data_IF_966927574504
#
_entry.id   IF_966927574504
#
_cell.length_a   1.000
_cell.length_b   1.000
_cell.length_c   1.000
_cell.angle_alpha   90.00
_cell.angle_beta   90.00
_cell.angle_gamma   90.00
#
_symmetry.space_group_name_H-M   'P 1'
#
loop_
_entity.id
_entity.type
_entity.pdbx_description
1 polymer ?
#
# COMPACT_ATOMS: atom_id res chain seq x y z
N UNK A 1 14.60 -33.78 49.01
CA UNK A 1 14.64 -33.13 47.76
C UNK A 1 14.54 -34.98 47.39
N UNK A 2 13.48 -35.29 46.52
CA UNK A 2 13.09 -36.67 46.00
C UNK A 2 14.17 -37.13 44.64
N UNK A 3 15.10 -37.56 44.18
CA UNK A 3 15.03 -38.16 43.32
C UNK A 3 14.54 -38.33 42.28
N UNK A 4 14.28 -38.14 41.38
CA UNK A 4 12.83 -38.82 40.03
C UNK A 4 13.62 -39.81 39.72
N UNK A 5 12.81 -40.73 39.47
CA UNK A 5 13.46 -42.30 39.31
C UNK A 5 13.22 -42.19 37.45
N UNK A 6 14.44 -42.85 37.82
CA UNK A 6 15.80 -43.31 36.37
C UNK A 6 14.24 -43.73 35.39
N UNK A 7 13.19 -44.52 35.52
CA UNK A 7 12.43 -44.71 34.46
C UNK A 7 11.62 -43.53 33.84
N UNK A 8 11.00 -42.52 35.11
CA UNK A 8 10.40 -41.40 34.23
C UNK A 8 11.56 -40.51 33.72
N UNK A 9 12.66 -40.01 34.10
CA UNK A 9 13.53 -39.24 33.28
C UNK A 9 13.73 -40.17 31.95
N UNK A 10 13.50 -41.04 31.20
CA UNK A 10 13.71 -41.68 30.38
C UNK A 10 12.38 -41.98 29.50
N UNK A 11 10.89 -41.91 29.94
CA UNK A 11 10.16 -41.44 29.52
C UNK A 11 9.94 -39.98 28.91
N UNK A 12 10.55 -39.07 30.04
CA UNK A 12 10.25 -37.12 29.74
C UNK A 12 11.32 -37.28 28.33
N UNK A 13 12.65 -38.09 28.47
CA UNK A 13 13.63 -37.90 26.91
C UNK A 13 12.58 -38.23 25.60
N UNK A 14 12.13 -39.17 26.20
CA UNK A 14 11.54 -40.17 24.73
C UNK A 14 10.48 -39.28 24.14
N UNK A 15 9.43 -38.48 25.29
CA UNK A 15 8.43 -37.27 24.74
C UNK A 15 9.46 -36.43 24.38
N UNK A 16 10.00 -35.89 25.12
CA UNK A 16 10.86 -34.30 24.37
C UNK A 16 11.28 -34.75 22.97
N UNK A 17 11.93 -36.17 22.54
CA UNK A 17 12.63 -36.64 21.52
C UNK A 17 11.32 -36.63 20.33
N UNK A 18 9.80 -37.26 21.14
CA UNK A 18 8.92 -36.59 19.85
C UNK A 18 8.53 -36.07 19.62
N UNK A 19 8.31 -34.62 21.23
CA UNK A 19 7.87 -33.12 20.50
C UNK A 19 8.69 -32.34 19.54
N UNK A 20 10.48 -32.78 19.86
CA UNK A 20 11.51 -32.02 18.68
C UNK A 20 11.45 -32.64 17.58
N UNK A 21 10.83 -34.14 17.36
CA UNK A 21 10.46 -34.64 15.50
C UNK A 21 9.40 -34.12 14.97
N UNK A 22 8.17 -33.76 15.83
CA UNK A 22 6.78 -33.01 15.27
C UNK A 22 7.11 -31.48 15.26
N UNK A 23 7.84 -31.58 16.10
CA UNK A 23 8.27 -29.62 15.45
C UNK A 23 9.03 -29.80 14.37
N UNK A 24 9.79 -30.61 13.98
CA UNK A 24 10.67 -30.33 12.67
C UNK A 24 10.06 -30.83 11.32
N UNK A 25 8.76 -30.94 11.38
CA UNK A 25 7.92 -31.66 11.01
C UNK A 25 6.93 -30.42 9.72
N UNK A 26 7.11 -29.11 10.41
CA UNK A 26 6.47 -27.84 9.92
C UNK A 26 6.53 -27.25 8.21
N UNK A 27 6.11 -27.79 7.89
CA UNK A 27 6.11 -27.56 6.22
C UNK A 27 6.60 -26.31 6.30
N UNK A 28 7.80 -25.97 5.79
CA UNK A 28 8.39 -24.75 5.32
C UNK A 28 7.65 -23.97 4.28
N UNK A 29 6.41 -22.98 4.61
CA UNK A 29 6.05 -22.52 3.34
C UNK A 29 7.16 -21.92 2.35
N UNK A 30 7.17 -22.21 1.35
CA UNK A 30 8.25 -22.09 -0.23
C UNK A 30 7.92 -20.78 -0.44
N UNK A 31 8.62 -19.27 -0.33
CA UNK A 31 8.99 -18.13 -0.20
C UNK A 31 8.85 -18.02 -2.03
N UNK A 32 8.49 -17.17 -2.95
CA UNK A 32 8.61 -17.32 -3.89
C UNK A 32 9.40 -16.01 -4.71
N UNK A 33 10.60 -16.03 -4.60
CA UNK A 33 11.40 -14.78 -5.45
C UNK A 33 11.19 -14.52 -6.95
N UNK A 34 11.50 -13.42 -7.23
CA UNK A 34 11.69 -13.28 -8.99
C UNK A 34 12.34 -13.95 -9.01
N UNK A 35 13.42 -14.57 -8.86
CA UNK A 35 14.47 -15.61 -9.75
C UNK A 35 14.06 -16.24 -9.24
N UNK A 36 13.25 -17.40 -8.49
CA UNK A 36 12.99 -18.66 -8.46
C UNK A 36 11.53 -19.18 -9.34
N UNK A 37 10.61 -18.17 -9.59
CA UNK A 37 9.48 -17.82 -10.35
C UNK A 37 9.33 -18.37 -11.50
N UNK A 38 9.32 -19.49 -11.92
CA UNK A 38 8.72 -20.03 -13.65
C UNK A 38 8.42 -19.40 -14.16
N UNK A 39 8.93 -18.72 -15.46
CA UNK A 39 8.19 -17.57 -15.69
C UNK A 39 8.09 -18.76 -17.66
N UNK A 40 6.61 -18.99 -17.42
CA UNK A 40 5.75 -20.09 -18.26
C UNK A 40 5.94 -19.19 -19.55
N UNK A 41 5.58 -18.10 -19.59
CA UNK A 41 5.58 -17.62 -21.13
C UNK A 41 7.01 -17.71 -21.91
N UNK A 42 7.63 -17.24 -21.01
CA UNK A 42 9.05 -17.48 -21.71
C UNK A 42 9.45 -18.67 -22.59
N UNK A 43 8.92 -19.77 -21.76
CA UNK A 43 8.89 -21.16 -22.67
C UNK A 43 7.70 -21.61 -23.25
N UNK A 44 7.07 -21.43 -23.30
CA UNK A 44 5.81 -21.39 -24.11
C UNK A 44 4.52 -19.89 -24.15
N UNK A 45 4.40 -19.16 -25.29
CA UNK A 45 4.45 -18.31 -25.19
C UNK A 45 2.85 -17.84 -25.31
N UNK A 46 2.15 -19.38 -25.20
CA UNK A 46 0.61 -19.55 -24.97
C UNK A 46 0.08 -19.07 -23.63
N UNK A 47 1.40 -19.26 -22.30
CA UNK A 47 1.05 -19.69 -21.21
C UNK A 47 1.34 -17.97 -20.56
N UNK A 48 0.32 -17.18 -19.63
CA UNK A 48 0.68 -16.16 -19.31
C UNK A 48 0.52 -16.41 -16.91
N UNK A 49 0.29 -17.74 -17.11
CA UNK A 49 -0.27 -18.14 -15.29
C UNK A 49 0.93 -18.57 -14.97
N UNK A 50 2.07 -18.23 -14.22
CA UNK A 50 2.76 -18.68 -13.28
C UNK A 50 2.09 -19.44 -12.01
N UNK A 51 1.79 -20.29 -11.91
CA UNK A 51 0.72 -20.96 -11.11
C UNK A 51 1.68 -22.66 -9.93
N UNK A 52 3.21 -22.01 -9.68
CA UNK A 52 3.74 -23.12 -9.06
C UNK A 52 3.37 -24.06 -8.05
N UNK A 53 2.58 -23.16 -7.33
CA UNK A 53 1.86 -23.90 -5.73
C UNK A 53 0.80 -24.65 -6.28
N UNK A 54 0.12 -24.64 -7.35
CA UNK A 54 -0.97 -25.33 -7.89
C UNK A 54 -2.37 -24.62 -7.20
N UNK A 55 -2.20 -23.02 -6.77
CA UNK A 55 -3.28 -22.56 -6.41
C UNK A 55 -4.78 -22.42 -7.41
N UNK A 56 -4.22 -22.58 -8.14
CA UNK A 56 -5.67 -22.51 -9.44
C UNK A 56 -5.49 -23.57 -10.05
N UNK A 57 -7.07 -23.96 -10.49
CA UNK A 57 -7.24 -24.93 -11.12
C UNK A 57 -6.80 -24.93 -12.24
N UNK A 58 -6.52 -26.50 -13.52
CA UNK A 58 -5.98 -26.70 -14.32
C UNK A 58 -7.07 -25.72 -15.33
N UNK A 59 -8.31 -25.61 -15.39
CA UNK A 59 -9.57 -24.90 -15.91
C UNK A 59 -9.58 -23.66 -15.93
N UNK A 60 -9.02 -22.89 -14.71
CA UNK A 60 -8.83 -21.45 -14.60
C UNK A 60 -7.79 -21.12 -15.53
N UNK A 61 -6.82 -22.13 -15.55
CA UNK A 61 -5.73 -21.74 -16.14
C UNK A 61 -5.61 -21.20 -17.44
N UNK A 62 -5.95 -22.81 -18.02
CA UNK A 62 -6.31 -22.45 -19.16
C UNK A 62 -7.10 -21.43 -19.63
N UNK A 63 -8.10 -20.99 -19.46
CA UNK A 63 -9.21 -20.18 -18.97
C UNK A 63 -8.77 -18.59 -19.45
N UNK A 64 -8.01 -18.62 -18.39
CA UNK A 64 -6.98 -17.16 -18.16
C UNK A 64 -5.85 -16.98 -19.60
N UNK A 65 -5.41 -17.91 -19.88
CA UNK A 65 -4.24 -18.37 -20.66
C UNK A 65 -4.86 -17.76 -22.37
N UNK A 66 -5.73 -18.60 -22.47
CA UNK A 66 -6.51 -18.35 -24.15
C UNK A 66 -7.09 -17.37 -23.71
N UNK A 67 -7.46 -16.23 -22.83
CA UNK A 67 -8.08 -14.77 -22.91
C UNK A 67 -7.24 -13.87 -22.58
N UNK A 68 -5.87 -13.75 -22.30
CA UNK A 68 -4.50 -13.36 -22.28
C UNK A 68 -4.16 -13.17 -23.61
N UNK A 69 -3.87 -14.85 -24.33
CA UNK A 69 -3.50 -14.80 -25.52
C UNK A 69 -4.21 -14.09 -26.60
N UNK A 70 -5.66 -14.05 -26.08
CA UNK A 70 -6.92 -13.16 -27.69
C UNK A 70 -6.57 -11.87 -27.24
N UNK A 71 -5.96 -11.07 -26.07
CA UNK A 71 -5.96 -9.73 -25.78
C UNK A 71 -4.58 -9.12 -26.35
N UNK A 72 -3.75 -10.04 -25.71
CA UNK A 72 -1.77 -9.66 -26.40
C UNK A 72 -2.04 -9.56 -28.00
N UNK A 73 -3.20 -10.67 -28.99
CA UNK A 73 -2.78 -10.49 -30.06
C UNK A 73 -3.64 -9.36 -30.67
N UNK A 74 -4.63 -8.89 -30.24
CA UNK A 74 -5.52 -7.66 -30.65
C UNK A 74 -4.65 -6.27 -30.26
N UNK A 75 -4.41 -6.13 -29.12
CA UNK A 75 -4.02 -4.80 -28.54
C UNK A 75 -2.63 -4.89 -28.41
N UNK A 76 -1.65 -5.44 -28.04
CA UNK A 76 -0.42 -6.05 -27.99
C UNK A 76 -0.05 -5.54 -26.62
N UNK A 77 -1.05 -5.80 -25.62
CA UNK A 77 -0.66 -6.05 -24.02
C UNK A 77 -0.05 -6.84 -23.84
N UNK A 78 1.12 -6.97 -23.19
CA UNK A 78 1.43 -8.01 -22.70
C UNK A 78 1.47 -8.02 -21.00
N UNK A 79 1.19 -9.41 -21.31
CA UNK A 79 0.53 -9.48 -19.30
C UNK A 79 1.53 -10.73 -18.39
N UNK A 80 1.52 -10.70 -17.64
CA UNK A 80 2.04 -11.93 -16.77
C UNK A 80 1.09 -12.15 -15.49
N UNK A 81 0.15 -13.30 -14.82
CA UNK A 81 -0.06 -13.67 -13.97
C UNK A 81 0.57 -14.58 -12.88
N UNK A 82 0.72 -13.86 -11.55
CA UNK A 82 1.44 -14.41 -10.54
C UNK A 82 0.44 -15.03 -9.59
N UNK A 83 0.57 -16.36 -9.69
CA UNK A 83 -0.33 -16.93 -7.91
C UNK A 83 0.33 -17.66 -7.10
N UNK A 84 0.55 -17.75 -6.66
CA UNK A 84 1.56 -17.97 -5.21
C UNK A 84 0.99 -17.95 -3.91
N UNK A 85 1.47 -19.24 -3.38
CA UNK A 85 1.17 -18.94 -1.64
C UNK A 85 1.54 -18.06 -0.97
N UNK A 86 3.15 -17.53 -0.74
CA UNK A 86 4.15 -16.92 -0.21
C UNK A 86 4.71 -16.04 -1.27
N UNK A 87 5.06 -14.54 -1.29
CA UNK A 87 6.13 -13.91 -1.61
C UNK A 87 7.36 -13.77 -0.72
N UNK A 88 8.16 -13.52 -1.68
CA UNK A 88 9.59 -12.94 -0.90
C UNK A 88 10.22 -11.54 -2.04
N UNK A 89 10.49 -10.45 -1.85
CA UNK A 89 9.56 -9.76 -0.33
C UNK A 89 8.14 -10.02 -0.31
N UNK A 90 7.72 -10.12 1.15
CA UNK A 90 6.06 -10.12 1.63
C UNK A 90 5.56 -8.60 1.25
N UNK A 91 6.15 -8.24 -0.29
CA UNK A 91 5.52 -7.03 -0.93
C UNK A 91 4.95 -7.36 -2.37
N UNK A 92 3.85 -7.44 -2.62
CA UNK A 92 3.41 -7.90 -4.61
C UNK A 92 3.74 -6.94 -5.00
N UNK A 93 3.41 -5.49 -4.59
CA UNK A 93 4.34 -3.95 -5.51
C UNK A 93 5.72 -4.09 -5.61
N UNK A 94 5.97 -4.58 -4.65
CA UNK A 94 7.87 -4.61 -4.85
C UNK A 94 8.49 -5.45 -5.83
N UNK A 95 7.87 -6.54 -5.56
CA UNK A 95 8.04 -7.96 -6.42
C UNK A 95 7.15 -7.83 -7.81
N UNK A 96 6.12 -6.94 -7.84
CA UNK A 96 6.11 -7.08 -9.35
C UNK A 96 6.86 -5.94 -10.54
N UNK A 97 7.31 -4.68 -9.40
CA UNK A 97 8.19 -3.82 -9.85
C UNK A 97 9.52 -4.47 -10.47
N UNK A 98 9.61 -5.56 -9.83
CA UNK A 98 11.47 -6.25 -9.46
C UNK A 98 10.75 -7.04 -10.81
N UNK A 99 10.36 -7.85 -11.26
CA UNK A 99 9.36 -8.59 -11.96
C UNK A 99 9.79 -8.04 -13.39
N UNK A 100 8.93 -6.69 -13.52
CA UNK A 100 9.07 -5.80 -14.57
C UNK A 100 10.05 -5.60 -15.03
N UNK A 101 11.30 -5.28 -13.96
CA UNK A 101 12.00 -4.82 -14.61
C UNK A 101 13.19 -6.05 -14.84
N UNK A 102 13.12 -7.04 -14.25
CA UNK A 102 14.15 -8.32 -14.77
C UNK A 102 14.02 -8.47 -16.39
N UNK A 103 12.44 -8.76 -16.52
CA UNK A 103 11.82 -9.41 -17.86
C UNK A 103 11.64 -8.31 -18.59
N UNK A 104 11.16 -6.96 -18.36
CA UNK A 104 10.87 -5.98 -19.40
C UNK A 104 9.22 -6.44 -19.82
N UNK A 105 8.45 -6.68 -19.23
CA UNK A 105 7.33 -7.21 -19.54
C UNK A 105 6.60 -5.89 -20.14
N UNK A 106 5.90 -5.87 -21.47
CA UNK A 106 5.43 -4.54 -21.73
C UNK A 106 6.42 -4.53 -23.26
N UNK A 107 5.79 -3.77 -24.18
CA UNK A 107 6.30 -3.45 -25.94
C UNK A 107 7.07 -1.98 -25.62
N UNK A 108 8.19 -1.92 -25.38
CA UNK A 108 9.29 -0.95 -25.85
C UNK A 108 8.74 0.14 -26.02
N UNK A 109 8.52 1.49 -25.63
CA UNK A 109 8.38 2.26 -25.95
C UNK A 109 6.99 2.85 -26.49
N UNK A 110 6.03 1.15 -25.77
CA UNK A 110 4.69 1.55 -25.66
C UNK A 110 4.27 1.66 -24.11
N UNK A 111 4.54 1.05 -23.32
CA UNK A 111 4.75 0.14 -22.23
C UNK A 111 3.11 -0.01 -21.64
N UNK A 112 3.04 -1.10 -22.85
CA UNK A 112 1.96 -1.81 -22.42
C UNK A 112 2.09 -2.98 -21.45
N UNK A 113 2.65 -3.05 -20.03
CA UNK A 113 2.81 -4.31 -19.68
C UNK A 113 1.87 -4.41 -18.28
N UNK A 114 0.92 -5.85 -18.39
CA UNK A 114 -0.06 -5.76 -17.33
C UNK A 114 0.23 -6.78 -16.58
N UNK A 115 0.68 -6.67 -14.70
CA UNK A 115 1.18 -7.72 -14.21
C UNK A 115 0.12 -7.73 -13.19
N UNK A 116 -0.49 -9.15 -13.15
CA UNK A 116 -1.38 -9.58 -12.24
C UNK A 116 -1.33 -10.36 -10.81
N UNK A 117 -0.67 -10.19 -9.82
CA UNK A 117 0.29 -10.70 -8.63
C UNK A 117 -1.41 -11.25 -7.53
N UNK A 118 -1.14 -12.56 -6.96
CA UNK A 118 -1.98 -12.93 -5.91
C UNK A 118 -1.25 -13.76 -5.03
N UNK A 119 -0.65 -13.36 -3.51
CA UNK A 119 -0.11 -14.32 -2.59
C UNK A 119 -1.19 -14.58 -1.50
N UNK A 120 -2.01 -16.07 -1.73
CA UNK A 120 -2.79 -16.58 -1.04
C UNK A 120 -2.84 -16.74 0.37
N UNK A 121 -1.24 -16.87 0.92
CA UNK A 121 -1.18 -17.34 2.40
C UNK A 121 -0.80 -15.99 2.80
N UNK A 122 0.04 -14.73 2.16
CA UNK A 122 0.18 -13.44 2.88
C UNK A 122 -0.62 -12.80 2.48
N UNK A 123 -2.04 -13.19 2.02
CA UNK A 123 -3.18 -12.49 2.09
C UNK A 123 -3.44 -11.16 1.06
N UNK A 124 -2.44 -10.83 0.46
CA UNK A 124 -2.26 -9.66 -0.88
C UNK A 124 -2.35 -10.02 -2.16
N UNK A 125 -2.33 -8.90 -2.58
CA UNK A 125 -2.89 -8.78 -4.12
C UNK A 125 -2.27 -7.39 -4.77
N UNK A 126 -2.07 -7.53 -5.59
CA UNK A 126 -1.75 -6.47 -6.94
C UNK A 126 -1.88 -6.26 -8.28
N UNK A 127 -2.07 -5.48 -8.76
CA UNK A 127 -2.19 -4.88 -10.24
C UNK A 127 -1.35 -4.10 -10.66
N UNK A 128 -0.43 -4.11 -11.27
CA UNK A 128 0.69 -2.99 -11.90
C UNK A 128 0.56 -2.67 -13.36
N UNK A 129 0.49 -1.42 -13.48
CA UNK A 129 -0.11 -1.17 -15.07
C UNK A 129 1.45 -0.48 -15.89
N UNK A 130 1.89 -0.42 -16.69
CA UNK A 130 2.57 -0.02 -17.71
C UNK A 130 1.97 1.26 -17.21
N UNK A 131 2.90 2.34 -18.00
CA UNK A 131 2.37 4.10 -18.23
C UNK A 131 1.78 3.85 -19.63
N UNK A 132 1.83 2.71 -20.76
CA UNK A 132 0.96 2.80 -22.00
C UNK A 132 -0.68 2.54 -21.98
N UNK A 133 -0.45 1.93 -20.74
CA UNK A 133 -1.81 1.49 -20.04
C UNK A 133 -2.59 2.28 -19.11
N UNK A 134 -2.54 3.82 -18.50
CA UNK A 134 -2.95 4.34 -17.74
C UNK A 134 -4.27 5.28 -18.71
N UNK A 135 -3.93 5.65 -19.52
CA UNK A 135 -5.30 5.98 -20.39
C UNK A 135 -6.31 5.47 -20.47
N UNK A 136 -6.15 3.73 -20.86
CA UNK A 136 -7.29 3.01 -20.93
C UNK A 136 -7.63 2.20 -19.18
N UNK A 137 -6.65 2.12 -18.50
CA UNK A 137 -6.74 1.17 -17.67
C UNK A 137 -6.08 1.86 -16.14
N UNK A 138 -6.75 3.59 -16.23
CA UNK A 138 -6.14 4.06 -14.91
C UNK A 138 -6.48 3.08 -13.53
N UNK A 139 -5.38 3.48 -12.42
CA UNK A 139 -5.57 3.04 -11.15
C UNK A 139 -6.87 3.23 -10.38
N UNK A 140 -7.56 4.37 -10.58
CA UNK A 140 -9.20 4.09 -10.21
C UNK A 140 -9.93 3.14 -10.29
N UNK A 141 -9.59 2.79 -11.79
CA UNK A 141 -10.72 1.65 -12.55
C UNK A 141 -9.88 0.63 -12.29
N UNK A 142 -8.86 -0.01 -11.94
CA UNK A 142 -8.26 -0.95 -11.56
C UNK A 142 -8.41 -1.12 -9.68
N UNK A 143 -8.68 -0.10 -9.22
CA UNK A 143 -9.15 -0.35 -8.09
C UNK A 143 -10.73 -0.74 -7.94
N UNK A 144 -11.44 -0.18 -8.23
CA UNK A 144 -12.52 -0.68 -8.95
C UNK A 144 -13.11 -2.01 -9.20
N UNK A 145 -12.10 -2.52 -9.66
CA UNK A 145 -12.57 -3.79 -10.55
C UNK A 145 -12.19 -4.62 -9.25
N UNK A 146 -11.00 -4.03 -8.51
CA UNK A 146 -10.46 -4.95 -7.10
C UNK A 146 -11.44 -5.26 -6.17
N UNK A 147 -11.64 -4.29 -5.88
CA UNK A 147 -12.95 -4.26 -5.15
C UNK A 147 -14.46 -4.54 -4.91
N UNK A 148 -14.84 -4.38 -6.40
CA UNK A 148 -16.24 -5.20 -6.62
C UNK A 148 -16.00 -6.45 -7.49
N UNK A 149 -15.18 -7.12 -7.81
CA UNK A 149 -14.84 -8.45 -8.64
C UNK A 149 -13.80 -9.30 -8.04
N UNK A 150 -12.99 -8.85 -7.38
CA UNK A 150 -11.91 -9.14 -7.16
C UNK A 150 -11.75 -9.94 -5.55
N UNK A 151 -11.63 -8.73 -4.82
CA UNK A 151 -11.56 -9.20 -3.36
C UNK A 151 -13.19 -9.80 -2.59
N UNK A 152 -14.29 -9.55 -2.98
CA UNK A 152 -15.59 -10.24 -2.52
C UNK A 152 -14.80 -12.54 -2.79
N UNK A 153 -15.08 -12.50 -3.70
CA UNK A 153 -14.10 -14.07 -4.18
C UNK A 153 -13.22 -14.30 -3.27
N UNK A 154 -11.75 -13.56 -3.08
CA UNK A 154 -10.46 -13.73 -2.40
C UNK A 154 -10.96 -13.87 -1.06
N UNK A 155 -11.96 -13.51 -0.62
CA UNK A 155 -12.59 -13.16 1.25
C UNK A 155 -13.14 -14.61 0.94
N UNK A 156 -13.89 -15.01 0.04
CA UNK A 156 -14.49 -16.47 0.61
C UNK A 156 -13.61 -17.96 -0.27
N UNK A 157 -12.67 -17.20 -0.60
CA UNK A 157 -11.65 -18.16 -1.14
C UNK A 157 -11.60 -18.58 -2.18
N UNK A 158 -12.35 -18.16 -3.08
CA UNK A 158 -12.72 -18.74 -4.37
C UNK A 158 -11.59 -17.98 -5.57
N UNK A 159 -11.00 -18.87 -5.19
CA UNK A 159 -9.28 -18.02 -5.99
C UNK A 159 -9.87 -18.48 -7.64
N UNK A 160 -10.40 -19.31 -7.89
CA UNK A 160 -10.33 -20.14 -9.32
C UNK A 160 -11.48 -18.48 -10.26
N UNK A 161 -12.45 -18.18 -9.48
CA UNK A 161 -13.56 -17.20 -10.17
C UNK A 161 -13.07 -15.77 -9.19
N UNK A 162 -12.18 -15.95 -8.85
CA UNK A 162 -11.48 -14.52 -8.37
C UNK A 162 -10.82 -14.34 -9.32
N UNK A 163 -10.19 -14.90 -9.73
CA UNK A 163 -8.76 -14.74 -10.81
C UNK A 163 -9.19 -14.62 -12.20
N UNK A 164 -10.48 -15.54 -12.71
CA UNK A 164 -10.99 -15.64 -14.05
C UNK A 164 -12.14 -14.06 -13.95
N UNK A 165 -12.75 -13.88 -13.24
CA UNK A 165 -13.74 -12.46 -13.29
C UNK A 165 -12.79 -11.10 -13.59
N UNK A 166 -11.29 -11.32 -12.64
CA UNK A 166 -10.77 -10.32 -12.49
C UNK A 166 -10.18 -10.01 -13.84
N UNK A 167 -9.73 -10.86 -14.80
CA UNK A 167 -8.93 -11.29 -15.98
C UNK A 167 -9.60 -10.99 -17.39
N UNK A 168 -11.21 -11.49 -17.00
CA UNK A 168 -12.56 -10.81 -17.44
C UNK A 168 -12.65 -9.37 -17.86
N UNK A 169 -13.01 -9.01 -16.43
CA UNK A 169 -12.94 -7.31 -16.14
C UNK A 169 -11.91 -6.46 -16.78
N UNK A 170 -10.75 -6.80 -16.22
CA UNK A 170 -9.56 -5.92 -17.17
C UNK A 170 -9.39 -6.34 -19.01
N UNK A 171 -9.42 -7.41 -19.16
CA UNK A 171 -9.92 -7.68 -20.77
C UNK A 171 -10.68 -6.87 -21.41
N UNK A 172 -12.07 -7.00 -20.68
CA UNK A 172 -13.15 -5.90 -21.34
C UNK A 172 -12.59 -4.68 -21.33
N UNK A 173 -12.37 -4.00 -20.46
CA UNK A 173 -11.71 -2.44 -19.81
C UNK A 173 -10.95 -2.37 -21.38
N UNK A 174 -9.67 -3.05 -21.54
CA UNK A 174 -8.82 -2.82 -22.42
C UNK A 174 -9.10 -2.86 -23.68
N UNK A 175 -10.09 -3.75 -23.85
CA UNK A 175 -10.74 -3.85 -25.46
C UNK A 175 -12.00 -2.71 -25.89
N UNK A 176 -11.80 -1.78 -24.24
CA UNK A 176 -12.51 -0.47 -24.86
C UNK A 176 -14.49 -0.84 -24.47
N UNK A 177 -14.65 -2.23 -23.94
CA UNK A 177 -16.44 -2.51 -23.89
C UNK A 177 -16.84 -1.46 -22.78
N UNK A 178 -17.50 -0.29 -23.93
CA UNK A 178 -18.44 0.93 -23.08
C UNK A 178 -19.02 -0.17 -22.57
N UNK A 179 -20.24 -1.18 -21.81
CA UNK A 179 -20.68 -1.31 -21.12
C UNK A 179 -20.25 -1.74 -20.03
N UNK A 180 -19.03 -2.16 -19.84
CA UNK A 180 -18.46 -2.44 -18.87
C UNK A 180 -17.66 -1.23 -17.96
N UNK A 181 -17.09 -0.38 -19.00
CA UNK A 181 -16.06 0.94 -18.64
C UNK A 181 -17.65 1.64 -17.48
N UNK A 182 -18.74 1.69 -18.48
CA UNK A 182 -19.60 2.65 -17.82
C UNK A 182 -20.34 1.45 -16.29
N UNK A 183 -20.29 0.63 -16.23
CA UNK A 183 -20.60 -0.44 -15.17
C UNK A 183 -19.36 -0.17 -13.81
N UNK A 184 -18.40 0.18 -14.17
CA UNK A 184 -17.19 0.57 -13.11
C UNK A 184 -17.12 2.15 -13.00
N UNK A 185 -17.24 2.94 -13.62
CA UNK A 185 -17.43 4.39 -13.59
C UNK A 185 -18.35 4.83 -13.06
N UNK A 186 -19.72 4.15 -12.91
CA UNK A 186 -20.92 4.93 -12.27
C UNK A 186 -21.22 4.69 -10.82
N UNK A 187 -20.12 4.41 -10.14
CA UNK A 187 -20.19 4.20 -9.07
C UNK A 187 -19.00 4.67 -8.10
N UNK A 188 -18.47 6.28 -8.62
CA UNK A 188 -18.18 7.19 -8.16
C UNK A 188 -19.19 7.86 -6.79
N UNK A 189 -19.20 7.65 -5.79
CA UNK A 189 -19.31 7.87 -4.41
C UNK A 189 -19.36 9.29 -4.93
N UNK A 190 -19.91 10.24 -6.19
CA UNK A 190 -20.20 11.30 -5.64
C UNK A 190 -20.88 11.87 -4.24
N UNK A 191 -20.08 12.60 -3.92
CA UNK A 191 -20.24 13.35 -2.58
C UNK A 191 -21.45 13.94 -2.88
N UNK A 192 -22.35 13.85 -2.32
CA UNK A 192 -23.71 14.15 -2.65
C UNK A 192 -23.45 15.98 -2.08
N UNK A 193 -24.06 16.64 -2.86
CA UNK A 193 -24.18 18.23 -2.52
C UNK A 193 -24.83 18.09 -1.38
N UNK A 194 -25.51 17.23 -0.19
CA UNK A 194 -25.68 17.85 0.76
C UNK A 194 -24.74 17.17 1.63
N UNK A 195 -23.48 16.50 1.53
CA UNK A 195 -22.24 15.95 2.59
C UNK A 195 -21.80 17.11 2.11
N UNK A 196 -21.37 17.73 0.52
CA UNK A 196 -20.51 18.71 0.58
C UNK A 196 -20.96 20.02 1.11
N UNK A 197 -22.26 20.01 1.25
CA UNK A 197 -22.70 21.09 2.07
C UNK A 197 -21.96 21.35 3.86
N UNK A 198 -22.88 20.19 4.05
CA UNK A 198 -22.20 19.37 5.82
C UNK A 198 -20.89 19.86 5.62
N UNK A 199 -20.80 19.47 5.31
CA UNK A 199 -18.43 19.49 5.33
C UNK A 199 -18.25 20.90 5.55
N UNK A 200 -18.68 21.58 4.63
CA UNK A 200 -18.44 23.23 4.36
C UNK A 200 -19.15 24.15 5.51
N UNK A 201 -19.91 23.76 5.50
CA UNK A 201 -20.96 24.21 7.06
C UNK A 201 -20.32 23.83 8.45
N UNK A 202 -19.77 22.81 8.56
CA UNK A 202 -18.93 22.33 9.85
C UNK A 202 -17.54 23.26 9.69
N UNK A 203 -16.77 23.41 8.24
CA UNK A 203 -16.01 24.36 8.13
C UNK A 203 -15.92 25.54 8.96
N UNK A 204 -16.94 25.97 8.25
CA UNK A 204 -17.33 27.57 8.26
C UNK A 204 -17.35 27.56 9.93
N UNK A 205 -18.51 26.92 10.66
CA UNK A 205 -18.40 26.45 11.56
C UNK A 205 -17.43 27.10 12.90
N UNK A 206 -16.53 25.95 12.17
CA UNK A 206 -14.92 25.51 12.72
C UNK A 206 -14.26 27.17 12.93
N UNK A 207 -14.09 27.87 11.96
CA UNK A 207 -13.60 28.92 11.72
C UNK A 207 -14.50 30.53 12.65
N UNK A 208 -15.53 30.25 12.32
CA UNK A 208 -16.49 31.53 12.80
C UNK A 208 -16.31 31.01 14.61
N UNK A 209 -16.21 29.82 15.60
CA UNK A 209 -16.03 29.55 16.17
C UNK A 209 -14.31 30.10 16.96
N UNK A 210 -13.65 29.65 16.22
CA UNK A 210 -12.00 30.55 16.37
C UNK A 210 -12.28 31.61 16.34
N UNK A 211 -13.00 32.31 15.16
CA UNK A 211 -12.95 33.88 15.23
C UNK A 211 -12.91 34.60 16.44
N UNK A 212 -14.40 33.43 16.90
CA UNK A 212 -15.44 34.45 18.04
C UNK A 212 -14.43 34.34 19.58
N UNK A 213 -14.11 33.09 19.93
CA UNK A 213 -13.13 32.77 20.60
C UNK A 213 -11.75 33.45 20.33
N UNK A 214 -11.24 34.26 19.56
CA UNK A 214 -10.08 34.79 19.42
C UNK A 214 -10.71 36.43 20.00
N UNK A 215 -11.65 36.76 19.18
CA UNK A 215 -12.36 38.08 19.43
C UNK A 215 -12.79 38.56 20.78
N UNK A 216 -13.01 37.30 21.21
CA UNK A 216 -13.62 37.01 22.78
C UNK A 216 -12.15 37.34 23.92
N UNK A 217 -11.09 36.43 23.45
CA UNK A 217 -10.02 36.60 24.39
C UNK A 217 -9.26 37.87 23.56
N UNK A 218 -9.53 38.70 23.05
CA UNK A 218 -8.54 39.62 22.50
C UNK A 218 -9.12 40.83 23.47
N UNK A 219 -10.20 40.96 24.01
CA UNK A 219 -11.00 42.18 25.04
C UNK A 219 -9.79 42.52 26.49
N UNK A 220 -9.45 43.82 26.65
CA UNK A 220 -8.96 43.75 27.72
C UNK A 220 -9.24 43.86 28.80
N UNK A 221 -9.29 43.93 29.63
CA UNK A 221 -10.51 43.42 31.00
C UNK A 221 -10.53 44.41 31.50
N UNK A 222 -9.59 45.67 31.33
CA UNK A 222 -10.16 47.11 32.23
C UNK A 222 -10.18 47.78 30.82
N UNK A 223 -10.16 48.39 29.76
CA UNK A 223 -10.89 49.11 29.25
C UNK A 223 -11.98 48.67 28.24
N UNK A 224 -11.75 47.43 27.78
CA UNK A 224 -12.74 46.56 27.04
C UNK A 224 -12.39 46.81 25.45
N UNK A 225 -11.12 47.45 25.21
CA UNK A 225 -11.10 47.31 24.01
C UNK A 225 -10.42 45.93 23.52
N UNK A 226 -10.31 45.90 21.44
CA UNK A 226 -9.88 44.84 21.15
C UNK A 226 -8.21 45.24 20.89
N UNK A 227 -7.27 45.24 21.95
CA UNK A 227 -5.92 45.48 22.00
C UNK A 227 -5.29 44.99 22.87
N UNK A 228 -5.76 43.81 23.37
CA UNK A 228 -5.21 43.27 24.06
C UNK A 228 -4.38 42.05 23.76
N UNK A 229 -3.01 41.78 24.08
CA UNK A 229 -2.49 40.74 23.23
C UNK A 229 -1.28 40.23 24.00
N UNK A 230 -0.64 38.64 23.44
CA UNK A 230 0.53 38.66 23.95
C UNK A 230 1.72 39.37 23.47
N UNK A 231 2.70 39.79 24.53
CA UNK A 231 4.00 40.60 23.69
C UNK A 231 5.23 39.88 24.08
N UNK A 232 5.42 38.42 25.12
CA UNK A 232 6.54 38.09 25.24
C UNK A 232 6.42 37.06 26.29
N UNK A 233 7.39 36.00 26.28
CA UNK A 233 7.45 35.38 28.09
C UNK A 233 9.04 35.43 28.53
N UNK A 234 8.88 35.18 30.09
CA UNK A 234 10.29 34.90 30.39
C UNK A 234 10.34 33.33 31.21
N UNK A 235 11.37 32.65 31.00
CA UNK A 235 11.58 31.42 32.10
C UNK A 235 12.19 32.33 33.46
N UNK A 236 11.54 31.79 34.43
CA UNK A 236 11.88 32.10 35.31
C UNK A 236 11.55 30.93 36.64
N UNK A 237 12.66 30.96 37.47
CA UNK A 237 12.47 30.00 38.87
C UNK A 237 11.56 30.07 39.99
N UNK A 238 10.64 29.54 39.98
CA UNK A 238 9.96 30.61 41.42
C UNK A 238 10.02 28.77 42.03
N UNK A 239 10.06 28.71 43.45
CA UNK A 239 9.38 28.00 44.17
C UNK A 239 10.77 26.44 43.97
N UNK A 240 11.75 27.34 43.34
CA UNK A 240 12.86 25.62 42.81
C UNK A 240 12.06 25.18 41.92
N UNK A 241 11.28 25.26 41.33
CA UNK A 241 10.86 25.26 39.96
C UNK A 241 10.60 26.19 38.57
N UNK A 242 10.97 25.43 37.61
CA UNK A 242 11.04 26.44 36.20
C UNK A 242 9.50 26.53 35.80
N UNK A 243 9.49 27.89 35.93
CA UNK A 243 8.24 28.60 35.40
C UNK A 243 8.24 29.27 33.83
N UNK A 244 7.38 29.45 33.09
CA UNK A 244 7.08 30.42 32.15
C UNK A 244 6.52 31.39 32.57
N UNK A 245 6.17 32.48 32.64
CA UNK A 245 5.63 33.71 32.75
C UNK A 245 5.19 34.29 31.27
N UNK A 246 4.01 34.28 30.48
CA UNK A 246 3.87 34.76 29.80
C UNK A 246 3.31 36.53 29.78
N UNK A 247 3.54 37.54 29.56
CA UNK A 247 3.44 38.63 29.40
C UNK A 247 2.17 39.24 28.72
N UNK A 248 0.91 39.77 28.77
CA UNK A 248 -0.03 40.00 27.80
C UNK A 248 -0.53 41.77 28.15
N UNK A 249 0.04 42.83 27.58
CA UNK A 249 -0.21 43.84 27.44
C UNK A 249 -1.69 44.59 26.63
N UNK A 250 -2.27 45.41 27.03
CA UNK A 250 -3.30 46.25 26.59
C UNK A 250 -2.56 47.70 25.75
N UNK A 251 -2.17 47.77 24.15
CA UNK A 251 -1.77 48.89 23.45
C UNK A 251 -2.51 49.77 23.66
N UNK A 252 -3.54 50.22 24.67
CA UNK A 252 -4.49 51.20 24.60
C UNK A 252 -4.05 51.89 26.13
N UNK A 253 -4.50 51.18 26.90
CA UNK A 253 -4.46 51.32 27.88
C UNK A 253 -2.97 50.83 29.17
N UNK A 254 -2.02 50.10 28.35
CA UNK A 254 -1.25 49.82 28.90
C UNK A 254 -1.21 48.56 30.30
N UNK A 255 -2.31 48.19 30.35
CA UNK A 255 -2.66 47.48 31.39
C UNK A 255 -1.96 45.74 30.87
N UNK A 256 -0.98 45.58 31.75
CA UNK A 256 -0.18 44.36 32.20
C UNK A 256 -1.00 43.29 32.74
N UNK A 257 -1.11 42.03 32.22
CA UNK A 257 -1.37 40.72 33.12
C UNK A 257 -0.62 39.52 33.05
N UNK A 258 0.35 38.94 33.81
CA UNK A 258 1.00 37.78 33.82
C UNK A 258 0.47 36.46 34.06
N UNK A 259 0.55 35.94 33.26
CA UNK A 259 0.07 34.52 33.56
C UNK A 259 1.42 33.44 33.88
N UNK A 260 1.55 32.54 34.83
CA UNK A 260 2.52 31.79 35.07
C UNK A 260 1.77 29.94 34.73
N UNK A 261 3.09 29.37 33.79
CA UNK A 261 2.64 28.24 33.12
C UNK A 261 3.83 27.25 33.84
N UNK A 262 4.10 25.99 34.02
CA UNK A 262 5.01 25.40 34.36
C UNK A 262 5.43 25.21 33.15
N UNK A 263 7.45 25.24 33.37
CA UNK A 263 7.99 24.37 32.37
C UNK A 263 7.75 23.30 31.74
N UNK A 264 7.17 22.80 30.81
CA UNK A 264 7.15 21.46 30.21
C UNK A 264 8.63 20.71 30.29
N UNK A 265 10.12 21.41 29.65
CA UNK A 265 10.75 21.39 29.76
C UNK A 265 11.74 21.20 30.96
N UNK A 266 11.29 21.14 32.24
CA UNK A 266 12.22 21.36 34.07
C UNK A 266 12.10 19.88 33.88
N UNK A 267 11.69 19.01 33.44
CA UNK A 267 11.84 17.44 33.69
C UNK A 267 13.30 16.93 33.28
N UNK A 268 13.78 16.41 33.92
CA UNK A 268 15.55 15.99 33.69
C UNK A 268 14.97 15.18 32.56
N UNK A 269 16.32 15.22 31.74
CA UNK A 269 17.58 14.10 30.82
C UNK A 269 16.63 12.92 30.23
N UNK A 270 16.55 12.98 28.58
CA UNK A 270 16.17 12.03 28.14
C UNK A 270 16.38 12.58 26.36
N UNK A 271 17.32 12.55 25.99
CA UNK A 271 17.15 13.13 24.46
C UNK A 271 16.08 12.57 23.18
N UNK A 272 15.15 12.61 22.78
CA UNK A 272 14.74 12.47 21.75
C UNK A 272 14.35 13.49 20.24
N UNK A 273 16.04 13.39 19.52
CA UNK A 273 16.01 14.60 18.46
C UNK A 273 14.91 13.90 17.39
N UNK A 274 13.77 14.76 17.07
CA UNK A 274 12.89 14.23 16.00
C UNK A 274 13.17 14.78 15.20
N UNK A 275 14.15 13.83 14.37
CA UNK A 275 14.98 13.95 13.02
C UNK A 275 13.85 14.21 11.96
N UNK A 276 13.66 15.39 11.03
CA UNK A 276 12.92 15.44 10.77
C UNK A 276 13.80 15.81 8.99
N UNK A 277 13.77 14.07 8.39
CA UNK A 277 14.91 14.10 7.47
C UNK A 277 13.86 14.29 6.23
N UNK A 278 14.57 15.62 5.63
CA UNK A 278 14.13 15.62 4.34
C UNK A 278 15.12 14.61 3.41
N UNK A 279 13.51 14.26 2.83
CA UNK A 279 14.51 12.86 1.39
C UNK A 279 15.29 13.60 0.34
N UNK A 280 16.67 13.36 0.19
CA UNK A 280 17.35 14.17 -1.12
C UNK A 280 16.95 12.34 -2.00
N UNK A 281 16.42 13.41 -3.57
CA UNK A 281 16.50 12.24 -4.58
C UNK A 281 18.00 12.61 -5.28
N UNK A 282 18.16 10.76 -5.22
CA UNK A 282 19.17 10.67 -5.66
C UNK A 282 19.31 9.88 -6.85
N UNK A 283 19.33 10.30 -8.13
CA UNK A 283 19.47 10.04 -9.35
C UNK A 283 20.66 9.28 -9.88
N UNK A 284 20.51 7.41 -9.84
CA UNK A 284 21.25 6.94 -10.22
C UNK A 284 20.85 5.87 -11.54
N UNK A 285 21.59 6.47 -12.61
CA UNK A 285 21.61 5.83 -13.71
C UNK A 285 22.69 4.54 -14.01
N UNK A 286 21.97 3.37 -14.39
CA UNK A 286 23.42 2.17 -14.74
C UNK A 286 22.51 1.60 -16.15
N UNK A 287 23.59 0.98 -17.25
CA UNK A 287 23.56 0.74 -18.28
C UNK A 287 23.66 -1.16 -17.91
N UNK A 288 22.98 -1.77 -19.11
CA UNK A 288 23.35 -3.30 -19.58
C UNK A 288 22.76 -4.00 -19.75
N UNK A 289 21.84 -4.67 -20.91
CA UNK A 289 23.24 -5.02 -21.65
C UNK A 289 22.15 -6.23 -21.94
N UNK A 290 22.34 -6.68 -23.16
CA UNK A 290 21.41 -7.72 -23.93
C UNK A 290 22.07 -8.95 -23.81
N UNK A 291 21.27 -9.68 -23.31
CA UNK A 291 21.38 -11.66 -24.30
C UNK A 291 20.59 -12.29 -24.95
N UNK A 292 20.24 -12.02 -26.39
CA UNK A 292 20.11 -13.19 -27.05
C UNK A 292 20.01 -14.34 -26.66
N UNK A 293 18.96 -15.67 -26.68
CA UNK A 293 18.95 -16.40 -26.79
C UNK A 293 17.82 -17.15 -26.92
N UNK A 294 17.41 -18.06 -28.58
CA UNK A 294 16.72 -18.37 -29.31
C UNK A 294 15.95 -19.69 -28.50
N UNK A 295 14.37 -19.97 -28.64
CA UNK A 295 13.85 -20.97 -28.43
C UNK A 295 12.48 -20.65 -28.66
N UNK A 296 11.38 -21.32 -28.93
CA UNK A 296 10.00 -21.25 -29.25
C UNK A 296 9.09 -20.58 -28.46
N UNK A 297 9.66 -19.90 -27.09
CA UNK A 297 9.24 -18.85 -26.00
C UNK A 297 9.03 -17.74 -26.12
N UNK A 298 7.84 -17.31 -25.57
CA UNK A 298 7.33 -15.75 -25.82
C UNK A 298 8.88 -15.20 -25.19
N UNK A 299 8.41 -13.56 -25.83
CA UNK A 299 9.33 -12.77 -25.24
C UNK A 299 8.74 -11.85 -24.67
N UNK A 300 9.11 -10.90 -24.10
CA UNK A 300 8.66 -9.22 -23.63
C UNK A 300 9.46 -8.07 -24.03
N UNK A 301 8.75 -7.09 -24.44
CA UNK A 301 9.33 -6.52 -25.06
C UNK A 301 10.31 -5.22 -24.78
N UNK A 302 10.41 -5.30 -23.21
CA UNK A 302 11.23 -3.93 -22.74
C UNK A 302 10.27 -3.16 -22.39
N UNK A 303 9.17 -3.01 -22.01
CA UNK A 303 8.93 -1.76 -21.29
C UNK A 303 8.61 -1.33 -20.32
N UNK A 304 8.21 -0.18 -19.77
CA UNK A 304 8.63 0.17 -18.61
C UNK A 304 7.30 0.18 -17.50
N UNK A 305 7.42 0.49 -15.93
CA UNK A 305 6.15 0.80 -15.34
C UNK A 305 6.92 2.00 -14.42
N UNK A 306 5.79 2.93 -14.16
CA UNK A 306 5.91 4.47 -13.51
C UNK A 306 5.57 4.18 -12.40
N UNK A 307 5.52 3.10 -11.56
CA UNK A 307 4.45 2.87 -10.35
C UNK A 307 3.08 3.04 -10.37
N UNK A 308 2.56 3.38 -11.55
CA UNK A 308 0.87 3.15 -11.67
C UNK A 308 0.25 1.11 -11.17
N UNK A 309 -0.92 1.27 -10.82
CA UNK A 309 -1.23 -0.04 -10.68
C UNK A 309 -2.01 0.48 -8.96
N UNK A 310 -2.98 -0.64 -8.49
CA UNK A 310 -3.29 -0.94 -7.00
C UNK A 310 -3.50 -2.61 -6.75
N UNK A 311 -3.39 -2.41 -5.57
CA UNK A 311 -3.49 -3.80 -4.24
C UNK A 311 -3.71 -3.45 -3.13
N UNK A 312 -3.58 -4.98 -2.57
CA UNK A 312 -4.06 -4.48 -0.74
C UNK A 312 -3.91 -5.58 -0.18
N UNK A 313 -4.55 -5.90 0.62
CA UNK A 313 -4.71 -6.62 1.70
C UNK A 313 -6.01 -7.30 1.96
N UNK A 314 -6.40 -8.85 1.84
CA UNK A 314 -8.52 -9.12 2.38
C UNK A 314 -8.16 -10.24 3.36
#
# INVERSE_FOLDING_TARGET
MKTLNKSYKRALRRVACLALMLALTLPAVAQWTVDKLPMVHLQDARRYVCNPDGVLSQEAVKAIDARLMALEKQTGVQTVVVVVKSLDPDDPFEFGIDLSKKYGIGLKGKDTGLIVILATEDRSYQILTGEGLEGTLPDALVNRIQDQVMVPKLKDGEWDAAMVSTIEALDGVIRQDAELIEQYELEDDELTWAETFLIFGILIGIVALFWFLYYKSSKCPKCGQHSYGYVGEKHVVLDGKRKIVKTYRCKKCGYERNETEDDPDGGGGGGGAVATSLLLWGVGRALGGGGRSGGGGGSFGGGSFGGGGSGGRF
#
